data_IF_301855274391
#
_entry.id   IF_301855274391
#
_cell.length_a   1.000
_cell.length_b   1.000
_cell.length_c   1.000
_cell.angle_alpha   90.00
_cell.angle_beta   90.00
_cell.angle_gamma   90.00
#
_symmetry.space_group_name_H-M   'P 1'
#
loop_
_entity.id
_entity.type
_entity.pdbx_description
1 polymer ?
#
# COMPACT_ATOMS: atom_id res chain seq x y z
N UNK A 1 9.62 21.10 53.23
CA UNK A 1 11.00 20.59 52.63
C UNK A 1 10.66 19.30 52.91
N UNK A 2 11.25 18.86 54.42
CA UNK A 2 10.53 17.70 54.96
C UNK A 2 9.66 16.41 54.39
N UNK A 3 8.87 17.03 54.10
CA UNK A 3 7.58 16.37 53.50
C UNK A 3 7.72 15.79 52.13
N UNK A 4 8.46 16.55 51.44
CA UNK A 4 9.02 16.48 49.86
C UNK A 4 10.21 15.16 49.85
N UNK A 5 11.04 15.55 50.75
CA UNK A 5 11.97 14.55 51.28
C UNK A 5 11.86 12.88 50.75
N UNK A 6 10.96 13.14 52.36
CA UNK A 6 10.09 11.97 52.71
C UNK A 6 9.42 11.40 51.63
N UNK A 7 8.62 11.94 50.91
CA UNK A 7 7.87 10.93 49.21
C UNK A 7 9.09 10.73 47.91
N UNK A 8 10.41 11.63 48.56
CA UNK A 8 11.21 11.26 47.98
C UNK A 8 11.98 9.38 48.35
N UNK A 9 12.24 9.58 49.04
CA UNK A 9 12.74 8.39 49.72
C UNK A 9 11.58 7.44 49.80
N UNK A 10 10.72 7.72 49.77
CA UNK A 10 9.31 6.37 49.47
C UNK A 10 9.20 5.98 48.33
N UNK A 11 9.61 7.09 46.98
CA UNK A 11 9.74 6.68 45.93
C UNK A 11 11.08 5.49 45.82
N UNK A 12 11.99 6.38 46.14
CA UNK A 12 13.26 5.91 46.21
C UNK A 12 13.23 4.55 46.64
N UNK A 13 12.79 3.92 47.83
CA UNK A 13 12.28 2.62 48.21
C UNK A 13 11.62 1.86 47.71
N UNK A 14 10.51 2.78 46.66
CA UNK A 14 9.55 1.73 45.56
C UNK A 14 10.58 1.44 44.35
N UNK A 15 11.87 2.11 43.70
CA UNK A 15 12.21 1.95 42.80
C UNK A 15 13.09 1.24 42.95
N UNK A 16 13.99 1.03 44.08
CA UNK A 16 14.81 -0.31 44.70
C UNK A 16 14.22 -1.43 44.59
N UNK A 17 13.18 -1.34 45.18
CA UNK A 17 12.76 -2.77 45.54
C UNK A 17 11.74 -3.29 44.08
N UNK A 18 11.93 -2.14 43.55
CA UNK A 18 11.90 -2.69 41.70
C UNK A 18 12.69 -3.36 41.16
N UNK A 19 13.77 -2.10 41.31
CA UNK A 19 15.45 -2.58 40.76
C UNK A 19 16.07 -4.47 41.29
N UNK A 20 15.30 -4.34 42.50
CA UNK A 20 15.74 -5.80 43.64
C UNK A 20 15.01 -6.83 42.98
N UNK A 21 13.68 -6.56 42.30
CA UNK A 21 12.98 -7.66 41.99
C UNK A 21 13.32 -8.11 40.01
N UNK A 22 13.79 -7.01 39.37
CA UNK A 22 14.63 -7.20 38.56
C UNK A 22 16.06 -7.85 38.80
N UNK A 23 16.75 -7.61 39.66
CA UNK A 23 17.74 -8.22 40.26
C UNK A 23 17.75 -9.98 41.06
N UNK A 24 16.82 -9.59 41.33
CA UNK A 24 16.36 -11.57 41.90
C UNK A 24 15.76 -12.23 40.67
N UNK A 25 15.62 -11.61 39.34
CA UNK A 25 16.11 -12.44 37.96
C UNK A 25 17.38 -12.98 37.15
N UNK A 26 18.34 -12.38 37.59
CA UNK A 26 19.83 -12.15 37.15
C UNK A 26 20.40 -13.16 37.81
N UNK A 27 20.12 -14.46 38.47
CA UNK A 27 21.61 -15.36 39.05
C UNK A 27 21.94 -16.44 38.15
N UNK A 28 23.06 -16.54 38.05
CA UNK A 28 24.26 -17.43 37.24
C UNK A 28 24.49 -16.99 36.28
N UNK A 29 25.46 -16.02 35.67
CA UNK A 29 25.82 -16.31 34.16
C UNK A 29 27.25 -17.47 34.48
N UNK A 30 26.61 -19.02 34.29
CA UNK A 30 27.82 -19.71 33.63
C UNK A 30 27.71 -20.06 31.95
N UNK A 31 28.40 -20.02 30.95
CA UNK A 31 28.42 -20.31 29.70
C UNK A 31 27.58 -21.00 29.57
N UNK A 32 27.27 -20.82 27.89
CA UNK A 32 26.95 -21.50 27.29
C UNK A 32 26.09 -22.28 26.72
N UNK A 33 24.35 -21.94 26.69
CA UNK A 33 23.08 -22.24 26.44
C UNK A 33 22.62 -21.31 26.25
N UNK A 34 21.76 -21.14 25.01
CA UNK A 34 21.03 -20.03 24.06
C UNK A 34 19.65 -20.24 24.40
N UNK A 35 18.91 -19.15 25.24
CA UNK A 35 17.71 -18.99 25.92
C UNK A 35 16.86 -18.68 24.61
N UNK A 36 16.52 -19.22 23.83
CA UNK A 36 15.59 -19.66 22.61
C UNK A 36 13.94 -19.31 23.41
N UNK A 37 13.75 -20.14 24.72
CA UNK A 37 12.44 -21.06 25.12
C UNK A 37 11.60 -19.52 25.55
N UNK A 38 12.22 -18.75 26.12
CA UNK A 38 11.81 -17.47 26.90
C UNK A 38 11.15 -16.60 26.25
N UNK A 39 11.55 -16.49 25.12
CA UNK A 39 11.56 -15.20 24.13
C UNK A 39 9.65 -15.72 23.49
N UNK A 40 9.50 -16.55 22.85
CA UNK A 40 8.41 -16.85 22.05
C UNK A 40 7.13 -16.79 22.99
N UNK A 41 6.93 -17.62 23.90
CA UNK A 41 6.12 -17.25 25.54
C UNK A 41 5.37 -15.83 25.44
N UNK A 42 6.30 -14.93 25.48
CA UNK A 42 6.47 -13.42 25.57
C UNK A 42 5.77 -12.63 24.50
N UNK A 43 6.21 -13.16 23.18
CA UNK A 43 5.61 -12.33 22.01
C UNK A 43 4.25 -12.74 22.20
N UNK A 44 3.79 -13.90 21.86
CA UNK A 44 2.38 -14.49 21.82
C UNK A 44 1.49 -13.72 23.19
N UNK A 45 1.80 -13.81 24.17
CA UNK A 45 0.95 -12.76 25.29
C UNK A 45 1.40 -11.40 24.90
N UNK A 46 2.36 -10.78 24.33
CA UNK A 46 1.87 -9.23 24.51
C UNK A 46 0.97 -9.53 23.18
N UNK A 47 1.32 -10.34 21.91
CA UNK A 47 -0.35 -9.96 21.09
C UNK A 47 -1.22 -10.40 21.90
N UNK A 48 -1.70 -11.64 22.88
CA UNK A 48 -2.50 -11.28 23.68
C UNK A 48 -3.08 -10.34 24.24
N UNK A 49 -2.53 -9.77 24.90
CA UNK A 49 -2.89 -8.18 25.53
C UNK A 49 -3.64 -7.37 24.64
N UNK A 50 -3.00 -7.58 23.28
CA UNK A 50 -3.70 -6.33 22.29
C UNK A 50 -4.87 -6.62 22.23
N UNK A 51 -4.93 -8.29 22.24
CA UNK A 51 -6.24 -8.63 21.53
C UNK A 51 -7.52 -8.80 23.05
N UNK A 52 -6.99 -8.67 24.29
CA UNK A 52 -7.90 -8.64 25.24
C UNK A 52 -8.12 -7.55 26.09
N UNK A 53 -7.35 -5.93 25.76
CA UNK A 53 -7.82 -4.77 26.25
C UNK A 53 -7.98 -4.12 24.82
N UNK A 54 -6.95 -3.19 23.88
CA UNK A 54 -7.23 -2.52 22.81
C UNK A 54 -8.56 -2.78 22.06
N UNK A 55 -8.47 -4.30 21.70
CA UNK A 55 -9.69 -4.83 20.51
C UNK A 55 -10.63 -4.62 21.62
N UNK A 56 -10.77 -5.45 22.39
CA UNK A 56 -11.82 -5.77 23.05
C UNK A 56 -12.76 -4.36 23.45
N UNK A 57 -12.40 -3.31 24.21
CA UNK A 57 -12.52 -2.33 24.25
C UNK A 57 -13.11 -1.65 23.13
N UNK A 58 -12.53 -1.64 21.59
CA UNK A 58 -13.22 -1.32 20.29
C UNK A 58 -14.53 -2.06 19.93
N UNK A 59 -14.15 -3.65 20.15
CA UNK A 59 -15.58 -4.26 19.94
C UNK A 59 -16.57 -4.02 20.68
N UNK A 60 -16.42 -3.76 22.10
CA UNK A 60 -17.51 -3.31 23.25
C UNK A 60 -17.93 -1.84 22.51
N UNK A 61 -17.39 -1.26 22.13
CA UNK A 61 -17.81 0.20 21.96
C UNK A 61 -18.52 0.34 20.35
N UNK A 62 -17.74 -0.47 19.57
CA UNK A 62 -18.73 -0.58 18.11
C UNK A 62 -19.79 -1.32 18.66
N UNK A 63 -20.18 -2.26 19.61
CA UNK A 63 -22.01 -3.03 19.44
C UNK A 63 -22.26 -1.79 20.36
N UNK A 64 -22.06 -1.06 21.05
CA UNK A 64 -23.17 0.24 21.32
C UNK A 64 -23.26 0.80 20.36
N UNK A 65 -22.44 1.05 19.95
CA UNK A 65 -23.09 1.68 18.28
C UNK A 65 -23.73 1.28 17.34
N UNK A 66 -23.53 0.36 17.54
CA UNK A 66 -24.40 -0.83 16.36
C UNK A 66 -24.44 -0.70 15.09
N UNK A 67 -25.25 -0.97 14.23
CA UNK A 67 -25.42 -1.30 12.92
C UNK A 67 -23.95 -1.44 11.91
N UNK A 68 -23.81 -1.12 10.89
CA UNK A 68 -22.66 -1.22 10.58
C UNK A 68 -21.38 -1.29 11.02
N UNK A 69 -21.05 -0.14 12.00
CA UNK A 69 -19.90 -0.30 12.79
C UNK A 69 -19.79 -1.65 13.98
N UNK A 70 -20.98 -1.94 13.91
CA UNK A 70 -20.33 -3.78 15.08
C UNK A 70 -20.24 -4.01 13.60
N UNK A 71 -20.82 -4.36 13.08
CA UNK A 71 -20.31 -5.65 11.70
C UNK A 71 -19.27 -5.56 11.53
N UNK A 72 -18.81 -4.62 10.92
CA UNK A 72 -16.89 -3.91 10.48
C UNK A 72 -16.26 -4.47 11.76
N UNK A 73 -16.58 -3.98 13.01
CA UNK A 73 -15.85 -4.45 13.74
C UNK A 73 -15.61 -5.97 13.89
N UNK A 74 -16.68 -6.92 14.29
CA UNK A 74 -16.40 -8.05 14.25
C UNK A 74 -15.52 -8.70 12.78
N UNK A 75 -15.98 -7.89 11.31
CA UNK A 75 -14.94 -8.59 10.74
C UNK A 75 -12.84 -8.49 10.92
N UNK A 76 -13.05 -7.07 11.74
CA UNK A 76 -11.64 -6.53 11.85
C UNK A 76 -11.10 -7.39 13.26
N UNK A 77 -12.34 -8.12 14.14
CA UNK A 77 -11.85 -9.10 14.98
C UNK A 77 -11.42 -10.50 14.32
N UNK A 78 -11.88 -10.90 13.44
CA UNK A 78 -11.36 -12.01 12.56
C UNK A 78 -10.29 -11.93 12.08
N UNK A 79 -9.94 -10.83 11.71
CA UNK A 79 -8.68 -10.30 10.66
C UNK A 79 -7.63 -10.31 11.61
N UNK A 80 -7.99 -9.92 12.89
CA UNK A 80 -6.75 -10.29 13.80
C UNK A 80 -6.35 -11.69 14.29
N UNK A 81 -7.45 -12.25 14.94
CA UNK A 81 -7.23 -13.60 15.00
C UNK A 81 -6.59 -14.94 14.38
N UNK A 82 -6.91 -14.14 12.78
CA UNK A 82 -5.94 -14.20 11.86
C UNK A 82 -4.75 -14.22 11.55
N UNK A 83 -4.59 -13.38 12.38
CA UNK A 83 -3.28 -12.54 12.27
C UNK A 83 -2.34 -13.21 13.45
N UNK A 84 -2.85 -13.56 14.62
CA UNK A 84 -2.72 -14.38 15.63
C UNK A 84 -2.47 -15.45 15.14
N UNK A 85 -2.89 -16.12 14.26
CA UNK A 85 -2.45 -18.05 13.98
C UNK A 85 -1.58 -18.10 13.43
N UNK A 86 -0.79 -16.79 12.15
CA UNK A 86 -0.34 -16.66 11.27
C UNK A 86 1.25 -16.47 12.49
N UNK A 87 0.86 -15.73 13.15
CA UNK A 87 2.23 -14.95 13.98
C UNK A 87 2.81 -16.56 14.66
N UNK A 88 1.32 -17.52 15.27
CA UNK A 88 2.06 -18.24 15.89
C UNK A 88 2.58 -19.54 15.09
N UNK A 89 2.31 -19.93 13.97
CA UNK A 89 2.80 -20.37 12.76
C UNK A 89 4.54 -20.29 12.72
N UNK A 90 4.68 -18.68 12.62
CA UNK A 90 5.35 -18.21 12.70
C UNK A 90 6.85 -18.78 13.35
N UNK A 91 6.72 -18.40 14.83
CA UNK A 91 7.21 -18.76 16.29
C UNK A 91 7.65 -20.36 15.90
N UNK A 92 6.44 -21.38 15.42
CA UNK A 92 7.01 -22.73 15.50
C UNK A 92 8.09 -23.47 14.11
N UNK A 93 8.08 -22.63 13.10
CA UNK A 93 7.92 -23.11 11.36
C UNK A 93 8.97 -22.41 11.17
N UNK A 94 9.94 -22.53 10.04
CA UNK A 94 10.84 -21.89 9.15
C UNK A 94 10.30 -21.16 8.08
N UNK A 95 10.56 -20.07 7.53
CA UNK A 95 10.24 -19.41 6.49
C UNK A 95 9.89 -20.54 5.12
N UNK A 96 8.94 -20.45 4.36
CA UNK A 96 8.85 -21.40 3.48
C UNK A 96 9.59 -20.77 2.30
N UNK A 97 9.34 -21.04 1.10
CA UNK A 97 9.26 -20.46 -0.30
C UNK A 97 8.19 -19.18 -0.35
N UNK A 98 8.89 -18.41 -1.15
CA UNK A 98 8.32 -16.76 -1.48
C UNK A 98 6.91 -17.50 -1.85
N UNK A 99 6.71 -18.49 -2.52
CA UNK A 99 5.27 -18.74 -3.53
C UNK A 99 4.34 -19.25 -2.37
N UNK A 100 5.02 -19.74 -1.75
CA UNK A 100 4.25 -20.79 -0.64
C UNK A 100 4.05 -19.73 0.70
N UNK A 101 5.17 -18.26 0.78
CA UNK A 101 4.69 -17.52 1.96
C UNK A 101 3.27 -16.68 0.95
N UNK A 102 3.26 -16.50 -0.20
CA UNK A 102 2.22 -16.05 -0.68
C UNK A 102 0.84 -16.81 -0.75
N UNK A 103 0.83 -17.83 -0.61
CA UNK A 103 -0.62 -18.72 -0.18
C UNK A 103 -0.75 -18.65 1.81
N UNK A 104 -0.09 -18.65 1.93
CA UNK A 104 0.26 -18.72 3.61
C UNK A 104 -0.40 -16.82 3.67
N UNK A 105 -0.25 -16.30 3.07
CA UNK A 105 -0.55 -14.49 3.59
C UNK A 105 -1.97 -14.20 2.81
N UNK A 106 -2.75 -15.21 1.98
CA UNK A 106 -3.98 -15.24 1.33
C UNK A 106 -5.04 -15.44 2.57
N UNK A 107 -5.18 -16.00 3.37
CA UNK A 107 -6.30 -15.73 4.30
C UNK A 107 -6.90 -14.19 4.90
N UNK A 108 -4.77 -14.00 5.11
CA UNK A 108 -5.29 -12.37 6.21
C UNK A 108 -5.32 -11.12 4.63
N UNK A 109 -5.11 -11.52 3.58
CA UNK A 109 -4.98 -10.61 2.48
C UNK A 109 -6.75 -10.47 1.88
N UNK A 110 -7.33 -11.62 2.22
CA UNK A 110 -8.91 -11.92 1.92
C UNK A 110 -9.63 -10.85 3.06
N UNK A 111 -9.44 -11.11 3.94
CA UNK A 111 -9.93 -10.41 5.37
C UNK A 111 -9.47 -8.76 4.95
N UNK A 112 -8.44 -8.62 4.60
CA UNK A 112 -8.32 -7.17 4.49
C UNK A 112 -9.34 -6.71 3.41
N UNK A 113 -9.49 -7.63 2.30
CA UNK A 113 -10.54 -6.89 0.71
C UNK A 113 -11.85 -7.17 1.18
N UNK A 114 -12.16 -8.06 2.17
CA UNK A 114 -13.43 -8.05 2.75
C UNK A 114 -13.74 -6.74 3.76
N UNK A 115 -13.26 -6.40 4.48
CA UNK A 115 -13.36 -5.41 5.52
C UNK A 115 -13.67 -3.99 4.47
N UNK A 116 -12.63 -3.98 3.53
CA UNK A 116 -12.57 -2.77 2.40
C UNK A 116 -13.65 -2.59 1.48
N UNK A 117 -14.06 -3.95 1.18
CA UNK A 117 -15.45 -3.79 0.18
C UNK A 117 -16.87 -3.59 1.46
N UNK A 118 -16.93 -4.25 2.24
CA UNK A 118 -17.77 -3.42 3.03
C UNK A 118 -17.73 -2.26 3.42
N UNK A 119 -16.71 -1.59 3.54
CA UNK A 119 -17.45 -0.19 3.51
C UNK A 119 -17.52 0.79 1.82
N UNK A 120 -17.36 -0.02 0.93
CA UNK A 120 -17.45 0.14 -0.29
C UNK A 120 -18.90 0.23 -0.86
N UNK A 121 -19.23 -1.25 -0.03
CA UNK A 121 -20.74 -1.38 -0.45
C UNK A 121 -21.50 -0.48 0.29
N UNK A 122 -21.25 0.19 1.27
CA UNK A 122 -22.21 0.78 2.61
C UNK A 122 -21.53 2.13 2.44
N UNK A 123 -21.22 2.67 1.45
CA UNK A 123 -21.42 4.28 0.60
C UNK A 123 -22.56 5.44 1.40
N UNK A 124 -23.42 4.62 1.21
CA UNK A 124 -24.77 5.86 2.13
C UNK A 124 -24.83 5.61 3.55
N UNK A 125 -23.83 4.47 4.08
CA UNK A 125 -24.11 4.97 5.64
C UNK A 125 -23.74 6.13 6.32
N UNK A 126 -24.70 6.29 6.92
CA UNK A 126 -24.41 7.34 8.14
C UNK A 126 -23.36 7.65 8.96
N UNK A 127 -22.53 6.68 9.28
CA UNK A 127 -21.56 6.42 9.87
C UNK A 127 -20.33 6.04 9.31
N UNK A 128 -20.33 6.51 7.93
CA UNK A 128 -19.24 5.99 6.83
C UNK A 128 -17.99 6.88 7.29
N UNK A 129 -17.64 7.80 8.17
CA UNK A 129 -17.06 7.55 8.81
C UNK A 129 -15.67 6.80 9.27
N UNK A 130 -16.73 6.51 10.28
CA UNK A 130 -16.12 5.19 10.87
C UNK A 130 -15.80 4.08 10.25
N UNK A 131 -16.53 3.59 8.99
CA UNK A 131 -16.07 2.37 8.13
C UNK A 131 -15.02 2.82 7.31
N UNK A 132 -15.01 4.60 6.91
CA UNK A 132 -13.64 4.75 6.60
C UNK A 132 -12.75 4.69 7.01
N UNK A 133 -12.81 5.03 8.22
CA UNK A 133 -11.02 4.80 9.45
C UNK A 133 -10.89 3.77 9.56
N UNK A 134 -11.73 2.80 9.43
CA UNK A 134 -11.53 1.19 9.12
C UNK A 134 -10.99 0.65 8.46
N UNK A 135 -11.32 0.89 6.74
CA UNK A 135 -10.85 0.19 5.76
C UNK A 135 -9.82 0.82 5.27
N UNK A 136 -9.43 1.86 5.50
CA UNK A 136 -8.10 2.65 4.96
C UNK A 136 -6.95 2.65 6.12
N UNK A 137 -7.20 2.11 6.93
CA UNK A 137 -6.11 1.49 8.22
C UNK A 137 -5.99 0.23 8.07
N UNK A 138 -7.05 -0.71 7.57
CA UNK A 138 -6.96 -2.07 8.23
C UNK A 138 -5.60 -3.02 7.11
N UNK A 139 -5.00 -2.28 5.75
CA UNK A 139 -3.89 -3.00 4.95
C UNK A 139 -2.79 -3.06 6.59
N UNK A 140 -2.96 -2.11 7.70
CA UNK A 140 -1.71 -2.38 8.35
C UNK A 140 -1.08 -4.14 8.87
N UNK A 141 -2.40 -4.96 8.79
CA UNK A 141 -1.78 -6.11 9.33
C UNK A 141 -1.33 -7.01 8.10
N UNK A 142 -0.86 -6.14 6.62
CA UNK A 142 0.10 -6.79 6.05
C UNK A 142 1.75 -6.66 6.14
N UNK A 143 1.95 -5.19 7.80
CA UNK A 143 3.41 -5.43 8.12
C UNK A 143 3.88 -6.95 8.08
N UNK A 144 3.35 -7.91 8.64
CA UNK A 144 3.89 -9.27 8.13
C UNK A 144 4.68 -9.63 7.21
N UNK A 145 4.45 -8.78 6.03
CA UNK A 145 5.19 -8.66 4.26
C UNK A 145 5.99 -8.20 4.49
N UNK A 146 5.74 -6.77 5.27
CA UNK A 146 6.83 -5.59 5.09
C UNK A 146 8.34 -6.13 5.77
N UNK A 147 9.30 -5.53 5.05
CA UNK A 147 10.90 -6.28 5.39
C UNK A 147 11.06 -4.47 6.09
N UNK A 148 11.88 -4.99 6.78
CA UNK A 148 13.19 -3.87 7.28
C UNK A 148 12.41 -2.49 7.63
N UNK A 149 11.13 -2.15 7.76
CA UNK A 149 10.36 -0.72 8.74
C UNK A 149 8.67 -1.38 8.66
N UNK A 150 8.38 -2.44 9.34
CA UNK A 150 7.05 -2.70 9.61
C UNK A 150 6.57 -2.00 10.70
N UNK A 151 7.12 -1.15 11.88
CA UNK A 151 6.48 -0.37 12.44
C UNK A 151 6.13 1.11 11.97
N UNK A 152 6.92 1.63 11.10
CA UNK A 152 6.61 3.27 9.91
C UNK A 152 5.35 2.34 9.38
N UNK A 153 5.31 1.75 8.87
CA UNK A 153 4.21 1.07 7.66
C UNK A 153 2.96 1.13 8.70
N UNK A 154 2.69 0.22 10.01
CA UNK A 154 1.81 0.35 10.82
C UNK A 154 1.25 2.14 11.20
N UNK A 155 2.53 2.98 11.25
CA UNK A 155 1.95 4.17 11.55
C UNK A 155 1.64 4.69 10.80
N UNK A 156 2.03 4.57 9.22
CA UNK A 156 1.44 5.27 7.97
C UNK A 156 -0.18 5.02 7.88
N UNK A 157 -0.56 3.88 8.42
CA UNK A 157 -1.99 3.05 8.01
C UNK A 157 -2.62 4.00 9.31
N UNK A 158 -1.95 4.04 10.40
CA UNK A 158 -2.74 4.79 11.61
C UNK A 158 -3.14 6.16 11.35
N UNK A 159 -1.81 6.35 10.14
CA UNK A 159 -2.30 8.24 10.19
C UNK A 159 -3.52 8.40 9.48
N UNK A 160 -3.60 7.61 8.28
CA UNK A 160 -4.46 7.43 7.62
C UNK A 160 -6.09 6.78 7.85
N UNK A 161 -6.52 6.13 9.65
CA UNK A 161 -7.38 5.84 10.67
C UNK A 161 -7.52 7.89 10.87
N UNK A 162 -6.55 8.25 11.58
CA UNK A 162 -7.09 9.70 12.03
C UNK A 162 -7.03 10.34 11.31
N UNK A 163 -7.35 10.21 9.61
CA UNK A 163 -8.00 11.69 9.13
C UNK A 163 -9.69 10.97 8.95
N UNK A 164 -10.10 10.20 8.94
CA UNK A 164 -11.48 10.09 9.40
C UNK A 164 -11.86 9.99 10.76
N UNK A 165 -11.27 9.79 11.46
CA UNK A 165 -11.15 9.46 13.52
C UNK A 165 -11.52 10.97 13.43
N UNK A 166 -10.79 11.82 12.77
CA UNK A 166 -11.49 13.25 13.29
C UNK A 166 -12.37 14.16 12.76
N UNK A 167 -13.06 13.27 11.88
CA UNK A 167 -14.29 13.56 11.36
C UNK A 167 -15.23 13.16 12.43
N UNK A 168 -14.54 12.07 12.54
CA UNK A 168 -15.81 11.53 13.52
C UNK A 168 -16.17 12.50 15.42
N UNK A 169 -14.61 12.60 15.88
CA UNK A 169 -14.51 13.71 16.98
C UNK A 169 -15.37 14.59 16.41
N UNK A 170 -14.92 15.55 15.54
CA UNK A 170 -15.88 16.42 15.13
C UNK A 170 -17.55 16.57 15.16
N UNK A 171 -18.06 15.32 14.69
CA UNK A 171 -19.38 15.37 14.45
C UNK A 171 -19.88 15.24 15.65
N UNK A 172 -18.85 14.09 16.57
CA UNK A 172 -19.56 13.60 17.47
C UNK A 172 -19.00 13.78 19.13
N UNK A 173 -18.11 15.07 19.05
CA UNK A 173 -16.88 15.11 20.46
C UNK A 173 -17.93 15.74 21.70
N UNK A 174 -18.98 16.67 20.69
CA UNK A 174 -19.73 17.08 21.81
C UNK A 174 -21.75 16.95 21.99
N UNK A 175 -21.76 15.50 21.62
CA UNK A 175 -23.08 15.39 21.34
C UNK A 175 -23.22 13.81 21.94
N UNK A 176 -22.14 13.19 21.46
CA UNK A 176 -22.38 11.29 21.96
C UNK A 176 -20.63 10.77 22.36
N UNK A 177 -20.19 10.58 23.40
CA UNK A 177 -18.85 10.57 24.29
C UNK A 177 -18.77 9.42 23.54
N UNK A 178 -20.00 8.28 23.10
CA UNK A 178 -19.83 6.32 22.93
C UNK A 178 -18.35 6.50 21.34
N UNK A 179 -19.00 7.68 20.58
CA UNK A 179 -18.01 7.94 19.37
C UNK A 179 -16.48 8.01 19.76
N UNK A 180 -16.47 9.15 20.51
CA UNK A 180 -15.28 9.37 21.29
C UNK A 180 -14.56 8.17 21.90
N UNK A 181 -15.33 7.39 22.45
CA UNK A 181 -14.52 6.71 23.10
C UNK A 181 -13.61 5.30 22.06
N UNK A 182 -14.96 5.15 21.24
CA UNK A 182 -14.66 4.09 19.58
C UNK A 182 -13.39 5.05 19.24
N UNK A 183 -13.07 5.84 18.92
CA UNK A 183 -12.45 6.95 18.37
C UNK A 183 -10.66 6.14 19.06
N UNK A 184 -11.05 6.67 20.29
CA UNK A 184 -9.58 6.44 21.14
C UNK A 184 -9.06 4.55 21.07
N UNK A 185 -10.62 3.68 21.29
CA UNK A 185 -9.75 2.27 21.40
C UNK A 185 -9.69 1.93 20.02
N UNK A 186 -10.21 2.45 18.82
CA UNK A 186 -9.80 1.94 17.58
C UNK A 186 -8.28 2.56 17.14
N UNK A 187 -7.86 3.59 17.74
CA UNK A 187 -6.56 4.37 17.45
C UNK A 187 -5.40 3.66 18.30
N UNK A 188 -5.82 2.99 19.38
CA UNK A 188 -4.98 2.14 20.22
C UNK A 188 -4.92 1.51 20.09
N UNK A 189 -5.30 -0.06 19.36
CA UNK A 189 -5.21 -1.28 18.53
C UNK A 189 -3.86 -0.94 17.48
N UNK A 190 -3.81 -0.16 16.90
CA UNK A 190 -2.70 0.49 15.77
C UNK A 190 -1.03 1.11 16.84
N UNK A 191 -1.71 1.49 18.10
CA UNK A 191 -0.76 2.00 18.47
C UNK A 191 0.24 1.41 19.78
N UNK A 192 -0.63 0.40 19.82
CA UNK A 192 0.01 -0.98 20.98
C UNK A 192 0.36 -2.09 19.75
N UNK A 193 0.10 -1.54 18.41
CA UNK A 193 0.37 -3.03 17.27
C UNK A 193 1.99 -2.41 16.78
N UNK A 194 2.05 -1.32 17.22
CA UNK A 194 3.47 -0.52 16.45
C UNK A 194 4.42 -0.60 17.64
N UNK A 195 4.08 -0.80 19.15
CA UNK A 195 4.83 -1.29 20.10
C UNK A 195 4.78 -2.82 20.10
N UNK A 196 4.19 -3.37 19.74
CA UNK A 196 4.41 -4.88 19.63
C UNK A 196 5.69 -4.82 18.37
N UNK A 197 5.54 -4.28 17.40
CA UNK A 197 6.47 -5.10 16.20
C UNK A 197 8.01 -4.50 16.60
N UNK A 198 7.97 -2.81 17.15
CA UNK A 198 8.68 -2.56 17.85
C UNK A 198 9.81 -3.53 18.80
N UNK A 199 9.16 -3.93 19.78
CA UNK A 199 9.57 -4.98 20.77
C UNK A 199 10.18 -6.39 20.21
N UNK A 200 9.44 -7.02 19.17
CA UNK A 200 9.72 -8.04 18.98
C UNK A 200 10.47 -8.55 17.74
N UNK A 201 9.49 -7.39 16.25
CA UNK A 201 10.06 -7.66 15.39
C UNK A 201 10.36 -6.35 14.47
N UNK A 202 11.16 -5.53 14.70
CA UNK A 202 11.65 -4.93 14.12
C UNK A 202 11.93 -4.27 13.33
N UNK A 203 12.73 -5.19 12.50
CA UNK A 203 13.00 -5.19 11.33
C UNK A 203 12.29 -6.46 10.39
N UNK A 204 11.38 -6.58 10.58
CA UNK A 204 10.45 -7.64 9.88
C UNK A 204 10.06 -8.91 11.00
N UNK A 205 9.05 -9.60 10.39
CA UNK A 205 8.48 -10.70 10.67
C UNK A 205 9.31 -11.82 10.78
N UNK A 206 9.59 -12.23 11.99
CA UNK A 206 11.49 -13.49 12.66
C UNK A 206 10.50 -14.97 12.79
N UNK A 207 10.91 -15.68 11.28
CA UNK A 207 10.58 -16.80 11.61
C UNK A 207 11.42 -17.98 12.63
N UNK A 208 11.01 -19.11 13.37
CA UNK A 208 11.64 -20.09 13.94
C UNK A 208 12.78 -20.53 13.27
N UNK A 209 14.16 -20.56 13.60
CA UNK A 209 15.23 -21.37 12.76
C UNK A 209 15.60 -22.94 12.98
N UNK A 210 14.23 -23.48 13.81
CA UNK A 210 14.04 -25.00 14.03
C UNK A 210 12.51 -24.94 13.95
N UNK A 211 12.33 -26.48 13.46
CA UNK A 211 10.90 -26.91 13.21
C UNK A 211 10.76 -27.10 11.61
N UNK A 212 9.68 -27.86 11.45
CA UNK A 212 9.37 -28.01 9.70
C UNK A 212 8.86 -26.91 9.01
N UNK A 213 9.52 -26.69 7.54
CA UNK A 213 9.29 -25.81 6.76
C UNK A 213 7.71 -25.15 7.16
N UNK A 214 7.29 -24.04 7.21
CA UNK A 214 5.19 -23.66 7.07
C UNK A 214 5.00 -24.38 5.93
N UNK A 215 4.08 -24.57 6.18
CA UNK A 215 3.25 -25.57 5.35
C UNK A 215 2.10 -24.41 3.90
N UNK A 216 2.11 -24.38 2.96
CA UNK A 216 1.58 -23.78 2.03
C UNK A 216 0.15 -23.67 2.42
N UNK A 217 -0.63 -23.93 3.49
CA UNK A 217 -1.93 -23.08 3.92
C UNK A 217 -1.52 -23.65 5.48
N UNK A 218 -2.31 -22.40 6.49
CA UNK A 218 -2.66 -22.19 7.74
C UNK A 218 -3.87 -23.65 8.38
N UNK A 219 -4.64 -24.34 6.97
CA UNK A 219 -5.28 -25.39 7.45
C UNK A 219 -5.38 -26.57 6.34
N UNK A 220 -4.18 -26.83 6.64
CA UNK A 220 -3.40 -28.43 6.30
C UNK A 220 -3.93 -29.65 7.19
N UNK A 221 -5.18 -30.51 7.01
CA UNK A 221 -4.94 -31.54 8.14
C UNK A 221 -3.86 -32.47 8.07
N UNK A 222 -3.28 -32.86 9.28
CA UNK A 222 -2.12 -33.64 9.33
C UNK A 222 -1.78 -34.44 8.57
N UNK A 223 -0.25 -35.13 8.30
CA UNK A 223 0.21 -36.13 7.11
C UNK A 223 -0.33 -37.00 8.61
N UNK A 224 -0.94 -38.69 8.22
CA UNK A 224 -1.24 -39.56 8.98
C UNK A 224 -0.02 -40.09 9.33
N UNK A 225 0.21 -40.43 10.44
CA UNK A 225 1.01 -41.47 10.63
C UNK A 225 0.98 -42.99 10.09
N UNK A 226 2.30 -43.39 10.07
CA UNK A 226 2.28 -44.77 9.60
C UNK A 226 1.52 -45.91 10.37
N UNK A 227 0.40 -46.35 10.31
CA UNK A 227 -0.69 -47.13 10.05
C UNK A 227 0.20 -48.87 10.25
N UNK A 228 -0.14 -49.64 11.10
CA UNK A 228 0.67 -50.81 10.68
C UNK A 228 0.10 -51.20 9.47
N UNK A 229 0.81 -52.29 9.02
CA UNK A 229 -0.02 -53.26 7.66
C UNK A 229 -1.49 -53.59 8.04
N UNK A 230 -1.80 -54.01 6.89
CA UNK A 230 -3.70 -54.59 7.56
C UNK A 230 -3.35 -56.16 6.64
N UNK A 231 -4.31 -56.56 7.57
CA UNK A 231 -4.26 -58.17 7.24
C UNK A 231 -4.77 -58.26 5.85
N UNK A 232 -4.36 -59.74 5.25
CA UNK A 232 -4.39 -60.01 4.03
C UNK A 232 -6.38 -60.48 3.67
N UNK A 233 -6.97 -59.58 2.58
CA UNK A 233 -8.33 -59.37 2.31
C UNK A 233 -9.09 -60.95 1.67
N UNK A 234 -10.01 -61.17 2.49
CA UNK A 234 -11.04 -62.71 1.90
C UNK A 234 -11.69 -62.43 0.42
N UNK A 235 -11.47 -63.18 -0.27
CA UNK A 235 -11.74 -63.63 -1.60
C UNK A 235 -13.22 -63.01 -2.11
N UNK A 236 -13.18 -62.28 -3.22
CA UNK A 236 -13.86 -61.72 -3.65
C UNK A 236 -15.54 -62.14 -4.16
N UNK A 237 -16.57 -61.70 -3.94
CA UNK A 237 -17.85 -62.50 -4.52
C UNK A 237 -18.39 -61.79 -5.74
N UNK A 238 -19.06 -62.25 -7.13
CA UNK A 238 -18.63 -61.92 -8.14
C UNK A 238 -19.99 -60.71 -8.76
N UNK A 239 -20.09 -60.40 -9.57
CA UNK A 239 -20.57 -58.74 -10.12
C UNK A 239 -21.98 -59.05 -10.77
N UNK A 240 -22.76 -58.15 -10.77
CA UNK A 240 -24.31 -57.52 -10.55
C UNK A 240 -24.33 -56.18 -10.97
N UNK A 241 -24.43 -56.06 -12.67
CA UNK A 241 -24.74 -54.72 -13.40
C UNK A 241 -25.60 -53.32 -12.67
N UNK A 242 -25.16 -52.18 -12.88
CA UNK A 242 -25.33 -50.99 -13.45
C UNK A 242 -26.96 -50.59 -12.42
N UNK A 243 -26.54 -49.48 -11.82
CA UNK A 243 -27.52 -48.27 -12.32
C UNK A 243 -27.04 -46.81 -11.46
N UNK A 244 -27.08 -45.80 -12.26
CA UNK A 244 -26.21 -44.15 -12.22
C UNK A 244 -27.07 -43.71 -11.37
N UNK A 245 -26.60 -42.94 -10.60
CA UNK A 245 -27.57 -41.52 -10.17
C UNK A 245 -26.44 -39.99 -10.42
N UNK A 246 -26.60 -39.67 -11.89
CA UNK A 246 -26.21 -38.04 -12.19
C UNK A 246 -25.24 -37.55 -11.54
N UNK A 247 -24.18 -36.83 -12.57
CA UNK A 247 -23.06 -35.81 -11.94
C UNK A 247 -23.91 -34.58 -12.22
N UNK A 248 -23.16 -33.92 -11.21
CA UNK A 248 -23.03 -31.97 -11.09
C UNK A 248 -22.05 -31.68 -11.67
N UNK A 249 -22.82 -30.98 -12.73
CA UNK A 249 -21.90 -30.45 -13.84
C UNK A 249 -20.70 -29.35 -13.93
N UNK A 250 -20.53 -28.96 -13.07
CA UNK A 250 -19.32 -27.92 -12.75
C UNK A 250 -17.70 -28.10 -12.30
N UNK A 251 -17.50 -29.27 -12.71
CA UNK A 251 -16.06 -29.20 -12.59
C UNK A 251 -15.47 -29.82 -13.85
N UNK A 252 -16.26 -30.52 -14.95
CA UNK A 252 -15.80 -30.83 -16.48
C UNK A 252 -15.74 -29.39 -16.79
N UNK A 253 -16.61 -28.37 -17.18
CA UNK A 253 -16.56 -27.36 -17.27
C UNK A 253 -15.07 -26.51 -17.16
N UNK A 254 -14.53 -26.15 -16.00
CA UNK A 254 -13.88 -25.84 -15.33
C UNK A 254 -12.13 -26.50 -15.65
N UNK A 255 -11.93 -27.60 -16.45
CA UNK A 255 -11.15 -28.61 -16.60
C UNK A 255 -10.91 -28.47 -18.18
N UNK A 256 -11.94 -28.23 -19.16
CA UNK A 256 -12.10 -28.01 -20.38
C UNK A 256 -11.84 -26.31 -20.45
N UNK A 257 -12.16 -25.30 -19.72
CA UNK A 257 -11.47 -23.97 -20.11
C UNK A 257 -10.06 -23.86 -19.36
N UNK A 258 -9.35 -24.49 -18.72
CA UNK A 258 -7.52 -24.35 -18.72
C UNK A 258 -7.15 -25.32 -19.70
N UNK A 259 -7.66 -26.58 -20.33
CA UNK A 259 -7.16 -26.69 -21.71
C UNK A 259 -7.46 -26.17 -22.99
N UNK A 260 -8.15 -25.02 -22.29
CA UNK A 260 -8.32 -24.63 -24.14
C UNK A 260 -7.42 -23.23 -24.02
N UNK A 261 -6.80 -22.62 -22.88
CA UNK A 261 -6.31 -21.58 -22.78
C UNK A 261 -4.25 -21.99 -22.77
N UNK A 262 -4.01 -23.42 -22.75
CA UNK A 262 -2.92 -23.71 -22.90
C UNK A 262 -2.64 -24.02 -24.22
N UNK A 263 -2.96 -23.75 -25.22
CA UNK A 263 -2.74 -23.70 -26.61
C UNK A 263 -2.30 -22.96 -27.69
N UNK A 264 -1.58 -22.06 -27.13
CA UNK A 264 -0.55 -20.87 -27.84
C UNK A 264 -1.21 -20.26 -28.87
N UNK A 265 -0.56 -20.07 -29.90
CA UNK A 265 -1.02 -19.36 -31.16
C UNK A 265 -1.74 -20.20 -31.93
N UNK A 266 -2.32 -21.31 -31.27
CA UNK A 266 -3.36 -22.56 -32.36
C UNK A 266 -4.93 -21.92 -31.90
N UNK A 267 -5.11 -20.99 -30.85
CA UNK A 267 -6.67 -20.92 -30.52
C UNK A 267 -7.13 -19.53 -31.55
N UNK A 268 -6.17 -19.43 -32.77
CA UNK A 268 -7.13 -18.81 -33.65
C UNK A 268 -7.82 -19.32 -34.51
N UNK A 269 -7.52 -20.65 -34.95
CA UNK A 269 -8.31 -21.77 -35.62
C UNK A 269 -9.90 -22.20 -35.20
N UNK A 270 -10.00 -21.56 -34.08
CA UNK A 270 -11.56 -22.03 -33.72
C UNK A 270 -12.75 -20.59 -33.25
N UNK A 271 -12.02 -19.47 -33.99
CA UNK A 271 -12.49 -18.42 -34.00
C UNK A 271 -13.68 -18.12 -35.62
N UNK A 272 -14.94 -17.95 -35.07
CA UNK A 272 -15.61 -18.24 -36.54
C UNK A 272 -15.35 -17.00 -37.47
N UNK A 273 -14.79 -17.40 -38.94
CA UNK A 273 -14.51 -16.45 -39.50
C UNK A 273 -15.60 -15.60 -40.03
N UNK A 274 -15.66 -14.68 -39.68
CA UNK A 274 -16.83 -13.51 -40.30
C UNK A 274 -16.64 -13.04 -41.56
N UNK A 275 -17.65 -13.04 -42.41
CA UNK A 275 -17.27 -13.15 -43.93
C UNK A 275 -17.38 -11.74 -43.78
N UNK A 276 -17.11 -11.25 -45.41
CA UNK A 276 -17.15 -9.81 -45.45
C UNK A 276 -18.43 -9.04 -45.56
N UNK A 277 -19.89 -10.19 -45.85
CA UNK A 277 -21.00 -9.54 -45.62
C UNK A 277 -21.40 -9.08 -44.33
N UNK A 278 -20.91 -9.69 -43.43
CA UNK A 278 -20.90 -9.41 -41.93
C UNK A 278 -20.02 -8.15 -41.43
N UNK A 279 -19.54 -7.79 -42.25
CA UNK A 279 -18.69 -6.54 -41.41
C UNK A 279 -18.90 -5.54 -41.92
N UNK A 280 -19.70 -4.12 -41.02
CA UNK A 280 -20.50 -3.44 -40.93
C UNK A 280 -19.53 -2.31 -42.03
N UNK A 281 -18.00 -1.88 -42.40
CA UNK A 281 -17.64 -1.65 -43.46
C UNK A 281 -17.71 -1.55 -44.94
N UNK A 282 -17.69 -2.77 -44.90
CA UNK A 282 -17.93 -3.94 -46.35
C UNK A 282 -19.04 -4.25 -47.03
N UNK A 283 -20.10 -3.99 -46.18
CA UNK A 283 -21.74 -4.36 -46.49
C UNK A 283 -22.46 -3.23 -46.05
N UNK A 284 -23.20 -2.28 -46.90
CA UNK A 284 -23.57 -1.07 -46.86
C UNK A 284 -25.45 -1.71 -46.19
N UNK A 285 -25.64 -2.55 -46.46
CA UNK A 285 -26.94 -2.95 -46.77
C UNK A 285 -27.51 -3.66 -44.78
N UNK A 286 -26.27 -3.35 -44.04
CA UNK A 286 -26.35 -3.92 -42.97
C UNK A 286 -26.47 -2.69 -41.65
N UNK A 287 -26.98 -1.42 -42.39
CA UNK A 287 -27.11 -0.02 -41.68
C UNK A 287 -28.16 0.07 -41.49
N UNK A 288 -29.30 -0.68 -42.25
CA UNK A 288 -30.31 -0.22 -42.58
C UNK A 288 -32.19 -1.29 -41.81
N UNK A 289 -31.95 -1.46 -41.27
CA UNK A 289 -33.61 -2.22 -40.21
C UNK A 289 -33.19 -2.19 -39.36
N UNK A 290 -34.24 -2.07 -38.35
CA UNK A 290 -35.20 -0.95 -38.22
C UNK A 290 -35.12 -0.65 -36.55
N UNK A 291 -35.39 0.54 -36.17
CA UNK A 291 -36.85 1.54 -36.08
C UNK A 291 -37.75 1.12 -34.79
N UNK A 292 -38.34 2.06 -34.03
CA UNK A 292 -38.81 3.58 -34.47
C UNK A 292 -38.85 4.32 -33.19
N UNK A 293 -38.82 5.77 -33.06
CA UNK A 293 -40.67 6.45 -33.78
C UNK A 293 -39.47 8.40 -33.93
N UNK A 294 -40.15 9.06 -34.85
CA UNK A 294 -40.23 10.51 -35.16
C UNK A 294 -40.12 11.27 -34.26
N UNK A 295 -39.67 12.71 -33.99
CA UNK A 295 -39.89 13.29 -35.31
C UNK A 295 -38.42 14.14 -35.26
N UNK A 296 -38.42 15.02 -36.43
CA UNK A 296 -37.36 15.98 -36.61
C UNK A 296 -37.92 17.83 -36.58
N UNK A 297 -37.14 18.76 -36.61
CA UNK A 297 -37.17 19.82 -37.44
C UNK A 297 -35.46 20.18 -37.50
N UNK A 298 -34.97 19.94 -38.50
CA UNK A 298 -33.86 20.94 -39.48
C UNK A 298 -33.22 21.92 -38.75
N UNK A 299 -32.04 21.55 -38.80
CA UNK A 299 -31.11 22.63 -39.85
C UNK A 299 -29.61 22.49 -40.07
N UNK A 300 -28.96 21.99 -41.36
CA UNK A 300 -27.62 21.53 -41.51
C UNK A 300 -26.45 22.78 -41.36
N UNK A 301 -25.38 21.84 -40.88
CA UNK A 301 -24.38 22.52 -41.00
C UNK A 301 -23.00 21.30 -41.15
N UNK A 302 -22.20 21.92 -42.30
CA UNK A 302 -20.67 20.92 -42.93
C UNK A 302 -20.30 20.34 -41.61
N UNK A 303 -19.47 19.79 -41.95
CA UNK A 303 -18.89 18.87 -41.19
C UNK A 303 -17.12 19.74 -39.77
N UNK A 304 -17.54 19.64 -39.00
CA UNK A 304 -16.48 19.95 -38.23
C UNK A 304 -15.86 18.67 -37.42
N UNK A 305 -14.48 18.79 -37.62
CA UNK A 305 -13.62 17.58 -36.84
C UNK A 305 -13.85 17.40 -35.57
N UNK A 306 -14.24 15.34 -35.09
CA UNK A 306 -14.12 15.31 -33.60
C UNK A 306 -13.41 15.39 -32.92
N UNK A 307 -13.08 16.33 -31.85
CA UNK A 307 -12.30 16.37 -30.73
C UNK A 307 -12.69 15.46 -29.78
N UNK A 308 -11.22 14.60 -28.98
CA UNK A 308 -11.90 14.28 -27.99
C UNK A 308 -12.64 14.35 -26.91
N UNK A 309 -13.53 13.38 -26.16
CA UNK A 309 -14.08 14.15 -25.01
C UNK A 309 -13.40 14.51 -24.12
N UNK A 310 -13.95 15.63 -23.57
CA UNK A 310 -13.07 16.08 -22.13
C UNK A 310 -13.59 15.18 -20.86
N UNK A 311 -12.07 14.99 -20.32
CA UNK A 311 -12.75 14.00 -18.77
C UNK A 311 -13.26 15.36 -18.16
N UNK A 312 -13.89 14.76 -17.39
CA UNK A 312 -14.53 15.63 -15.78
C UNK A 312 -13.48 15.96 -15.34
N UNK A 313 -13.26 17.48 -15.33
CA UNK A 313 -12.70 19.13 -14.89
C UNK A 313 -12.91 18.44 -13.39
N UNK A 314 -12.05 17.66 -12.27
CA UNK A 314 -12.09 18.19 -10.86
C UNK A 314 -11.43 19.47 -10.55
N UNK A 315 -12.00 20.18 -9.22
CA UNK A 315 -12.05 21.27 -9.03
C UNK A 315 -10.55 22.00 -8.86
N UNK A 316 -9.63 22.82 -9.04
CA UNK A 316 -8.49 23.24 -9.27
C UNK A 316 -7.90 23.15 -7.61
N UNK A 317 -6.78 23.25 -6.67
CA UNK A 317 -6.84 23.26 -5.67
C UNK A 317 -5.85 23.93 -5.30
N UNK A 318 -5.38 24.91 -4.66
CA UNK A 318 -3.80 25.27 -4.17
C UNK A 318 -4.75 26.21 -2.96
N UNK A 319 -3.96 25.09 -1.71
CA UNK A 319 -4.51 25.62 -0.20
C UNK A 319 -3.27 24.86 0.75
N UNK A 320 -3.06 25.69 2.09
CA UNK A 320 -2.16 24.54 2.65
C UNK A 320 -3.30 24.25 3.37
N UNK A 321 -2.89 22.94 3.27
CA UNK A 321 -3.58 21.71 4.47
C UNK A 321 -2.62 21.00 5.65
N UNK A 322 -2.95 21.49 6.73
CA UNK A 322 -1.67 21.51 7.78
C UNK A 322 -0.46 21.79 7.66
N UNK A 323 0.54 21.21 6.82
CA UNK A 323 1.57 21.63 7.12
C UNK A 323 2.18 21.24 5.11
N UNK A 324 0.93 20.55 4.68
CA UNK A 324 1.19 20.46 3.15
C UNK A 324 0.47 21.02 2.35
N UNK A 325 1.20 22.16 1.17
CA UNK A 325 1.02 22.55 0.58
C UNK A 325 0.27 21.52 -0.88
N UNK A 326 -1.08 22.18 -1.36
CA UNK A 326 -1.58 21.23 -2.26
C UNK A 326 -2.19 22.08 -3.04
N UNK A 327 -1.31 21.31 -4.33
CA UNK A 327 -1.80 21.79 -5.84
C UNK A 327 -2.14 21.15 -6.51
N UNK A 328 -3.32 20.82 -7.02
CA UNK A 328 -3.88 19.83 -7.53
C UNK A 328 -4.60 20.52 -9.09
N UNK A 329 -5.10 19.67 -9.56
CA UNK A 329 -6.18 19.80 -10.87
C UNK A 329 -5.68 20.97 -11.75
N UNK A 330 -4.92 21.60 -11.92
CA UNK A 330 -4.50 22.98 -12.17
C UNK A 330 -4.52 22.63 -13.72
N UNK A 331 -5.14 23.24 -14.29
CA UNK A 331 -4.97 23.18 -16.34
C UNK A 331 -5.05 24.68 -16.33
N UNK A 332 -3.87 25.39 -17.65
CA UNK A 332 -3.49 26.04 -18.17
C UNK A 332 -3.44 27.51 -17.24
N UNK A 333 -2.95 26.79 -15.93
CA UNK A 333 -2.87 28.49 -15.28
C UNK A 333 -0.94 28.65 -15.09
N UNK A 334 -0.31 29.91 -15.13
CA UNK A 334 0.76 29.86 -15.45
C UNK A 334 1.17 31.16 -14.64
N UNK A 335 0.45 31.63 -13.66
CA UNK A 335 0.83 32.50 -12.52
C UNK A 335 0.68 31.92 -11.05
N UNK A 336 0.25 30.62 -10.91
CA UNK A 336 0.23 30.27 -9.65
C UNK A 336 1.88 30.36 -8.65
N UNK A 337 1.39 31.05 -7.49
CA UNK A 337 2.71 31.59 -6.76
C UNK A 337 2.03 30.75 -5.30
N UNK A 338 3.44 30.18 -4.45
CA UNK A 338 3.48 29.65 -3.41
C UNK A 338 4.56 30.78 -2.52
N UNK A 339 3.96 31.80 -1.70
CA UNK A 339 4.91 33.39 -1.17
C UNK A 339 5.12 32.59 -0.10
N UNK A 340 4.21 32.36 1.41
CA UNK A 340 4.25 32.19 2.25
C UNK A 340 4.77 30.64 2.43
N UNK A 341 6.44 30.15 2.40
CA UNK A 341 6.60 28.54 3.32
C UNK A 341 7.34 28.69 4.29
N UNK A 342 7.14 27.63 4.72
CA UNK A 342 8.09 27.61 6.03
C UNK A 342 8.84 26.19 5.97
N UNK A 343 9.98 25.75 6.86
CA UNK A 343 11.00 25.12 6.77
C UNK A 343 10.29 23.69 6.92
N UNK A 344 9.40 23.60 7.78
CA UNK A 344 8.65 21.96 7.70
C UNK A 344 7.31 21.62 7.02
N UNK A 345 7.24 22.26 5.79
CA UNK A 345 6.05 21.79 5.03
C UNK A 345 6.66 21.21 4.11
N UNK A 346 5.51 20.38 2.95
CA UNK A 346 5.79 19.96 2.30
C UNK A 346 5.09 20.29 1.01
N UNK A 347 5.06 20.56 0.11
CA UNK A 347 4.49 20.95 -1.43
C UNK A 347 4.37 19.38 -2.16
N UNK A 348 2.89 19.11 -2.11
CA UNK A 348 2.60 18.16 -3.14
C UNK A 348 1.58 18.88 -4.74
N UNK A 349 2.15 18.69 -5.65
CA UNK A 349 1.54 18.56 -7.07
C UNK A 349 1.00 17.61 -7.95
N UNK A 350 -0.07 17.86 -7.60
CA UNK A 350 -1.21 16.49 -8.45
C UNK A 350 -1.95 16.88 -9.34
N UNK A 351 -1.47 16.00 -10.33
CA UNK A 351 -2.60 16.09 -11.90
C UNK A 351 -2.13 17.46 -12.70
N UNK A 352 -1.56 18.57 -12.83
CA UNK A 352 -1.45 19.66 -12.62
C UNK A 352 -1.02 19.45 -14.26
N UNK A 353 -1.74 20.08 -15.58
CA UNK A 353 -1.46 20.51 -17.14
C UNK A 353 -1.37 21.46 -17.35
N UNK A 354 -0.10 22.02 -18.64
CA UNK A 354 -0.01 23.00 -18.93
C UNK A 354 0.02 24.27 -18.16
N UNK A 355 0.80 23.67 -16.98
CA UNK A 355 0.43 25.23 -15.84
C UNK A 355 2.34 25.59 -15.34
N UNK A 356 2.59 26.52 -14.70
CA UNK A 356 3.78 26.90 -13.80
C UNK A 356 3.21 27.34 -12.56
N UNK A 357 4.09 26.85 -11.91
CA UNK A 357 4.31 27.13 -10.42
C UNK A 357 5.13 27.98 -9.97
N UNK A 358 5.22 28.99 -8.94
CA UNK A 358 6.75 29.43 -8.42
C UNK A 358 6.51 29.15 -6.74
N UNK A 359 7.20 28.54 -6.47
CA UNK A 359 7.38 28.16 -4.56
C UNK A 359 8.51 28.94 -4.30
N UNK A 360 8.43 30.39 -3.13
CA UNK A 360 9.17 31.45 -2.92
C UNK A 360 9.75 30.47 -1.40
N UNK A 361 11.02 31.11 -0.99
CA UNK A 361 11.28 30.71 0.19
C UNK A 361 11.88 29.05 0.37
N UNK A 362 11.78 28.42 1.15
CA UNK A 362 12.42 27.50 2.16
C UNK A 362 11.19 26.53 2.69
N UNK A 363 11.53 25.38 2.00
CA UNK A 363 10.51 23.96 2.02
C UNK A 363 11.03 22.30 2.41
N UNK A 364 10.20 21.58 3.21
CA UNK A 364 11.25 20.76 3.76
C UNK A 364 11.36 19.17 2.14
N UNK A 365 10.11 19.04 1.59
CA UNK A 365 10.49 18.61 0.49
C UNK A 365 9.37 19.12 -0.77
N UNK A 366 9.45 18.73 -2.03
CA UNK A 366 8.71 19.02 -2.96
C UNK A 366 8.41 17.80 -3.71
N UNK A 367 7.16 17.20 -4.40
CA UNK A 367 6.77 15.96 -4.84
C UNK A 367 5.92 16.19 -6.25
N UNK A 368 5.90 15.78 -7.22
CA UNK A 368 5.25 16.25 -8.56
C UNK A 368 4.43 15.07 -8.71
N UNK A 369 3.39 14.91 -8.82
CA UNK A 369 2.99 13.54 -9.58
C UNK A 369 1.34 13.55 -10.54
N UNK A 370 1.78 12.86 -11.56
CA UNK A 370 0.26 12.92 -12.36
C UNK A 370 0.87 14.07 -13.74
N UNK A 371 1.66 14.85 -13.55
CA UNK A 371 1.66 16.31 -14.18
C UNK A 371 2.29 16.17 -15.48
N UNK A 372 1.86 17.34 -16.45
CA UNK A 372 1.93 17.03 -17.69
C UNK A 372 1.98 18.19 -18.42
N UNK A 373 3.31 18.70 -18.64
CA UNK A 373 3.64 20.16 -19.39
C UNK A 373 3.64 21.26 -18.56
N UNK A 374 4.39 20.49 -16.98
CA UNK A 374 4.77 21.84 -16.02
C UNK A 374 5.39 22.04 -15.96
N UNK A 375 5.82 23.63 -15.70
CA UNK A 375 6.72 24.51 -15.39
C UNK A 375 6.55 24.76 -13.85
N UNK A 376 8.06 24.34 -13.05
CA UNK A 376 7.94 24.57 -11.85
C UNK A 376 9.53 25.47 -10.90
N UNK A 377 9.64 26.80 -10.79
CA UNK A 377 10.61 27.58 -10.03
C UNK A 377 10.40 27.42 -8.49
N UNK A 378 11.52 26.87 -8.04
CA UNK A 378 11.71 27.19 -6.00
C UNK A 378 12.89 27.37 -5.98
N UNK A 379 13.10 27.79 -4.83
CA UNK A 379 14.33 28.43 -4.17
C UNK A 379 15.28 27.33 -3.28
N UNK A 380 14.38 26.71 -2.44
CA UNK A 380 15.23 26.42 -1.22
C UNK A 380 14.15 24.74 -1.31
N UNK A 381 15.18 23.54 -1.13
CA UNK A 381 14.47 22.01 -0.53
C UNK A 381 15.23 21.67 0.37
N UNK A 382 15.14 21.56 1.78
CA UNK A 382 15.93 20.62 2.46
C UNK A 382 16.29 19.34 2.38
N UNK A 383 15.07 18.72 1.77
CA UNK A 383 15.21 17.05 1.56
C UNK A 383 15.35 16.53 0.28
N UNK A 384 14.27 16.20 -0.74
CA UNK A 384 14.68 15.55 -1.77
C UNK A 384 13.34 16.42 -2.55
N UNK A 385 13.65 16.66 -3.78
CA UNK A 385 12.54 17.13 -4.54
C UNK A 385 12.34 15.83 -5.73
N UNK A 386 10.97 15.47 -5.82
CA UNK A 386 11.09 14.15 -6.05
C UNK A 386 9.61 14.48 -7.56
N UNK A 387 9.75 14.01 -8.25
CA UNK A 387 9.36 13.93 -10.08
C UNK A 387 8.28 12.34 -10.36
N UNK A 388 6.95 12.15 -10.00
CA UNK A 388 6.78 10.61 -10.50
C UNK A 388 5.95 10.86 -11.96
N UNK A 389 5.42 10.07 -12.08
CA UNK A 389 4.52 9.30 -13.33
C UNK A 389 4.11 10.75 -13.92
N UNK A 390 5.01 11.22 -14.62
CA UNK A 390 4.95 12.95 -15.22
C UNK A 390 5.53 12.99 -16.71
N UNK A 391 4.88 13.83 -17.31
CA UNK A 391 5.51 14.06 -18.57
C UNK A 391 5.64 15.42 -18.97
N UNK A 392 6.60 15.63 -19.77
CA UNK A 392 6.94 16.93 -20.31
C UNK A 392 7.18 18.31 -19.05
N UNK A 393 7.95 17.71 -17.99
CA UNK A 393 8.60 18.37 -16.52
C UNK A 393 9.50 19.90 -17.21
N UNK A 394 9.25 20.94 -16.73
CA UNK A 394 10.88 22.10 -16.75
C UNK A 394 10.68 22.31 -15.33
N UNK A 395 12.02 22.08 -14.69
CA UNK A 395 12.30 22.77 -12.92
C UNK A 395 13.66 23.61 -13.36
N UNK A 396 13.05 24.69 -12.50
CA UNK A 396 14.60 25.42 -12.03
C UNK A 396 14.64 25.91 -10.74
N UNK A 397 15.93 25.58 -10.25
CA UNK A 397 16.39 25.84 -8.84
C UNK A 397 16.68 26.89 -9.09
N UNK A 398 16.69 27.75 -8.03
CA UNK A 398 16.91 29.46 -7.88
C UNK A 398 18.23 29.29 -5.98
N UNK A 399 17.58 28.36 -5.73
CA UNK A 399 18.67 27.88 -4.21
C UNK A 399 19.52 27.02 -4.44
N UNK A 400 19.34 25.65 -3.32
CA UNK A 400 19.92 24.83 -3.17
C UNK A 400 18.90 24.07 -3.37
N UNK A 401 19.45 22.37 -3.61
CA UNK A 401 18.39 21.03 -3.33
C UNK A 401 19.36 20.11 -3.08
N UNK A 402 19.02 19.36 -2.38
CA UNK A 402 20.48 18.34 -2.22
C UNK A 402 19.80 16.78 -3.10
N UNK A 403 18.92 16.47 -3.33
CA UNK A 403 18.84 15.16 -4.01
C UNK A 403 17.25 15.66 -4.76
N UNK A 404 17.48 15.08 -5.83
CA UNK A 404 16.26 15.26 -7.43
C UNK A 404 16.22 13.51 -7.56
N UNK A 405 14.87 13.43 -7.46
CA UNK A 405 14.11 12.19 -7.97
C UNK A 405 13.44 11.96 -8.58
N UNK A 406 13.38 11.59 -10.20
CA UNK A 406 13.19 11.62 -11.19
C UNK A 406 12.53 10.10 -11.59
N UNK A 407 10.79 9.58 -11.15
CA UNK A 407 10.70 8.11 -11.34
C UNK A 407 9.63 8.39 -12.08
N UNK A 408 9.70 7.16 -13.19
CA UNK A 408 8.52 7.03 -14.37
C UNK A 408 7.96 8.23 -14.82
N UNK A 409 9.07 8.86 -15.46
CA UNK A 409 8.95 10.55 -15.62
C UNK A 409 9.42 10.58 -17.29
N UNK A 410 8.54 10.90 -18.68
CA UNK A 410 8.77 11.19 -20.11
C UNK A 410 9.20 12.62 -19.78
N UNK A 411 10.51 13.25 -20.37
CA UNK A 411 10.56 14.65 -20.56
C UNK A 411 11.26 15.23 -19.69
N UNK A 412 11.64 15.38 -18.83
CA UNK A 412 12.32 16.35 -17.75
C UNK A 412 13.51 17.15 -18.36
N UNK A 413 13.29 18.50 -18.22
CA UNK A 413 14.44 19.20 -18.14
C UNK A 413 15.04 19.76 -16.44
N UNK A 414 16.31 19.74 -15.93
CA UNK A 414 16.61 20.52 -14.45
C UNK A 414 17.29 21.03 -14.97
N UNK A 415 17.04 22.73 -14.41
CA UNK A 415 17.78 23.85 -14.37
C UNK A 415 18.24 24.06 -13.04
N UNK A 416 20.06 23.59 -12.88
CA UNK A 416 20.94 23.59 -11.54
C UNK A 416 21.11 25.07 -11.64
N UNK A 417 20.98 25.85 -9.93
CA UNK A 417 21.30 27.05 -9.65
C UNK A 417 23.04 26.72 -9.49
N UNK A 418 23.94 27.70 -9.08
CA UNK A 418 25.35 28.24 -8.83
C UNK A 418 25.02 26.89 -7.30
N UNK A 419 24.54 27.03 -6.72
CA UNK A 419 24.34 26.65 -5.24
C UNK A 419 23.79 25.21 -5.19
N UNK A 420 22.90 24.89 -6.31
CA UNK A 420 22.67 23.22 -6.23
C UNK A 420 23.34 22.52 -6.87
N UNK A 421 25.05 22.96 -7.62
CA UNK A 421 25.92 21.81 -8.12
C UNK A 421 25.98 20.65 -7.67
N UNK A 422 26.29 20.27 -5.96
CA UNK A 422 26.44 19.42 -5.33
C UNK A 422 25.04 18.16 -5.36
N UNK A 423 24.15 18.78 -6.00
CA UNK A 423 22.71 17.84 -6.23
C UNK A 423 22.82 16.34 -6.85
N UNK A 424 22.35 15.31 -6.11
CA UNK A 424 22.50 13.84 -6.53
C UNK A 424 21.24 13.95 -7.13
N UNK A 425 21.55 13.49 -8.51
CA UNK A 425 20.48 13.40 -9.46
C UNK A 425 20.26 11.58 -9.47
N UNK A 426 19.14 11.05 -8.77
CA UNK A 426 18.30 9.79 -8.73
C UNK A 426 17.26 9.39 -9.61
N UNK A 427 17.33 8.77 -10.77
CA UNK A 427 16.19 8.49 -12.15
C UNK A 427 15.97 6.68 -11.74
N UNK A 428 14.74 6.40 -12.41
CA UNK A 428 13.95 5.19 -12.49
C UNK A 428 13.16 4.84 -13.21
N UNK A 429 12.84 4.36 -14.40
CA UNK A 429 11.93 4.31 -15.32
C UNK A 429 11.17 5.32 -16.21
N UNK A 430 12.49 5.99 -15.86
CA UNK A 430 12.51 7.74 -16.63
C UNK A 430 13.35 7.98 -18.17
N UNK A 431 12.43 8.52 -19.20
CA UNK A 431 13.81 9.03 -20.28
C UNK A 431 13.23 10.33 -20.70
N UNK A 432 14.50 10.72 -21.52
CA UNK A 432 14.51 11.98 -22.21
C UNK A 432 14.52 13.06 -20.92
N UNK A 433 16.03 12.86 -19.64
CA UNK A 433 16.02 13.53 -19.22
C UNK A 433 17.31 14.36 -18.92
N UNK A 434 17.46 15.73 -18.60
CA UNK A 434 18.38 16.50 -18.95
C UNK A 434 18.70 17.48 -18.40
N UNK A 435 19.70 17.30 -17.70
CA UNK A 435 20.46 18.62 -16.96
C UNK A 435 20.95 19.73 -17.15
N UNK A 436 20.69 20.94 -16.65
CA UNK A 436 21.41 22.23 -17.54
C UNK A 436 22.13 22.99 -16.10
N UNK A 437 23.02 22.66 -16.43
CA UNK A 437 24.15 23.06 -15.31
C UNK A 437 24.88 24.27 -15.73
N UNK A 438 24.46 25.64 -15.23
CA UNK A 438 24.74 27.18 -15.39
C UNK A 438 26.52 27.47 -15.44
N UNK A 439 27.14 28.53 -16.73
CA UNK A 439 27.53 29.12 -16.72
C UNK A 439 28.18 30.16 -16.43
N UNK A 440 29.51 30.66 -16.74
CA UNK A 440 30.05 31.78 -16.21
C UNK A 440 28.53 33.38 -16.68
N UNK A 441 28.59 32.92 -17.94
CA UNK A 441 27.59 33.64 -18.89
C UNK A 441 25.90 33.88 -19.05
N UNK A 442 25.53 32.94 -17.76
CA UNK A 442 24.12 32.95 -17.69
C UNK A 442 23.58 32.33 -18.65
N UNK A 443 24.15 31.28 -19.49
CA UNK A 443 24.12 30.46 -20.54
C UNK A 443 23.73 28.86 -19.66
N UNK A 444 23.76 27.74 -20.32
CA UNK A 444 23.12 26.91 -19.51
C UNK A 444 23.49 25.19 -20.43
N UNK A 445 24.84 24.93 -19.94
CA UNK A 445 25.24 23.34 -20.93
C UNK A 445 24.20 22.13 -20.32
N UNK A 446 24.21 21.63 -21.24
CA UNK A 446 22.76 20.76 -20.99
C UNK A 446 23.93 19.31 -21.48
N UNK A 447 23.80 18.66 -20.01
CA UNK A 447 23.96 17.04 -20.15
C UNK A 447 23.04 15.58 -19.68
N UNK A 448 22.66 15.10 -20.38
CA UNK A 448 21.53 13.95 -21.21
C UNK A 448 21.99 12.99 -19.46
N UNK A 449 21.22 12.39 -18.95
CA UNK A 449 21.26 11.71 -17.76
C UNK A 449 21.21 10.36 -18.71
N UNK A 450 22.15 9.32 -18.81
CA UNK A 450 22.02 8.01 -19.23
C UNK A 450 20.59 7.44 -19.17
N UNK A 451 20.42 6.88 -19.99
CA UNK A 451 18.88 6.18 -19.66
C UNK A 451 19.30 4.31 -20.98
N UNK A 452 20.53 4.30 -20.93
CA UNK A 452 20.90 3.52 -21.41
C UNK A 452 21.59 2.32 -20.41
N UNK A 453 21.80 1.49 -20.42
CA UNK A 453 23.14 0.48 -19.31
C UNK A 453 22.95 -0.97 -20.09
N UNK A 454 24.62 -1.21 -19.58
CA UNK A 454 25.12 -2.33 -20.36
C UNK A 454 25.28 -2.92 -18.92
N UNK A 455 24.44 -4.31 -18.39
CA UNK A 455 24.76 -5.10 -17.28
C UNK A 455 25.36 -6.18 -17.83
N UNK A 456 26.85 -6.83 -16.74
CA UNK A 456 27.21 -7.86 -17.55
C UNK A 456 28.03 -8.44 -15.99
N UNK A 457 28.00 -9.74 -16.37
CA UNK A 457 28.34 -10.73 -15.32
C UNK A 457 29.81 -10.47 -15.54
N UNK A 458 30.60 -10.63 -14.10
CA UNK A 458 31.97 -10.31 -14.17
C UNK A 458 32.65 -11.71 -13.73
N UNK A 459 31.64 -12.80 -13.17
CA UNK A 459 32.57 -14.20 -13.06
C UNK A 459 32.00 -14.23 -11.90
N UNK A 460 31.69 -12.55 -11.27
CA UNK A 460 31.20 -13.03 -9.51
C UNK A 460 30.28 -12.06 -8.93
N UNK A 461 29.58 -11.28 -9.53
CA UNK A 461 28.58 -10.22 -9.93
C UNK A 461 28.09 -9.72 -10.89
N UNK A 462 26.85 -8.96 -10.81
CA UNK A 462 26.47 -7.79 -11.95
C UNK A 462 27.17 -6.82 -12.00
N UNK A 463 27.58 -6.07 -12.70
CA UNK A 463 28.37 -5.07 -12.95
C UNK A 463 27.30 -4.17 -14.00
N UNK A 464 26.88 -3.27 -13.57
CA UNK A 464 26.26 -2.11 -14.61
C UNK A 464 26.88 -0.89 -15.11
N UNK A 465 27.26 -0.57 -15.78
CA UNK A 465 27.36 0.75 -16.23
C UNK A 465 26.36 1.49 -17.64
N UNK A 466 26.50 2.78 -17.51
CA UNK A 466 26.07 3.51 -18.60
C UNK A 466 26.74 3.19 -20.20
N UNK A 467 25.92 2.95 -21.07
CA UNK A 467 26.77 2.55 -22.38
C UNK A 467 27.30 4.09 -22.88
N UNK A 468 28.47 3.91 -23.70
CA UNK A 468 29.25 5.06 -24.01
C UNK A 468 28.49 5.84 -25.34
N UNK A 469 27.14 5.62 -25.56
CA UNK A 469 26.16 6.45 -26.84
C UNK A 469 24.98 6.76 -26.28
N UNK A 470 25.96 7.66 -24.53
CA UNK A 470 24.97 8.36 -23.98
C UNK A 470 24.46 9.50 -24.72
N UNK A 471 23.65 9.88 -25.30
CA UNK A 471 22.47 10.66 -25.50
C UNK A 471 23.24 11.74 -26.28
#
# INVERSE_FOLDING_TARGET
MEALVERLEQAVIRLETFSAKLQGCSGSLSNGEINTFNGESQCMEAFDHLLRGPLSEYLKNSRTIGGDVSKHADMVHNALQEQKAFLKLATTHQEPAETELADLLRPISEQIEQIQTFREKNRGSRLFNHLSAVSESIPALGWVAVNQKPGPYVKEMNDAAMFYTNRVLKDYKDTDPCHVEWVRSYLSIWTEMQAFIKQYYTTGLVWSKTGPVAPSSLFTAEPATPCPPPPPPPPPPPPFTDEDPKLDNGAAQRSALFTQLNQGEAITKGLKHVCDEQKTHKNPALRSQGGTSQASPTKGRAPSSSTPTPAKKRSPVLELEGKKWRVEHQEQVHDLVIEETELKQVVYIFSCSNSTLQIKGKVNSIIVDNCKKLGLVFENVVGIFEIINSRDIQLQVLGKVPTISINKTEGCQVYLSKESLNCEIISAKSSEMNILVPQEDDDYREFPVPEQFKTVWDGSKLVTEPTEMAG
#
